data_IF_602949873767
#
_entry.id   IF_602949873767
#
_cell.length_a   1.000
_cell.length_b   1.000
_cell.length_c   1.000
_cell.angle_alpha   90.00
_cell.angle_beta   90.00
_cell.angle_gamma   90.00
#
_symmetry.space_group_name_H-M   'P 1'
#
loop_
_entity.id
_entity.type
_entity.pdbx_description
1 polymer ?
#
# COMPACT_ATOMS: atom_id res chain seq x y z
N UNK A 1 7.97 -77.84 -39.34
CA UNK A 1 8.62 -77.17 -40.08
C UNK A 1 8.37 -75.74 -39.59
N UNK A 2 8.19 -75.41 -38.17
CA UNK A 2 7.73 -73.99 -37.65
C UNK A 2 8.69 -72.83 -37.41
N UNK A 3 8.07 -71.73 -38.10
CA UNK A 3 8.35 -70.64 -38.57
C UNK A 3 8.38 -68.93 -37.49
N UNK A 4 8.82 -69.33 -36.40
CA UNK A 4 8.54 -68.59 -35.36
C UNK A 4 9.14 -67.20 -35.83
N UNK A 5 8.04 -66.23 -36.23
CA UNK A 5 7.99 -65.12 -36.20
C UNK A 5 8.45 -63.95 -34.63
N UNK A 6 9.83 -63.47 -34.73
CA UNK A 6 9.81 -62.70 -33.50
C UNK A 6 9.68 -61.40 -33.57
N UNK A 7 8.42 -60.84 -32.72
CA UNK A 7 7.85 -59.61 -32.99
C UNK A 7 8.95 -58.83 -31.84
N UNK A 8 9.58 -57.83 -32.30
CA UNK A 8 10.63 -56.55 -31.26
C UNK A 8 9.63 -55.79 -30.73
N UNK A 9 9.12 -55.28 -29.61
CA UNK A 9 8.30 -54.29 -29.09
C UNK A 9 9.11 -53.58 -28.48
N UNK A 10 9.10 -52.39 -29.30
CA UNK A 10 9.60 -51.12 -28.90
C UNK A 10 8.82 -50.36 -28.39
N UNK A 11 9.49 -50.27 -26.34
CA UNK A 11 8.80 -49.74 -25.55
C UNK A 11 8.87 -48.15 -25.78
N UNK A 12 8.08 -47.94 -26.23
CA UNK A 12 7.97 -45.63 -26.52
C UNK A 12 8.08 -45.42 -24.61
N UNK A 13 8.79 -45.17 -24.14
CA UNK A 13 9.14 -44.35 -22.68
C UNK A 13 8.24 -42.76 -22.97
N UNK A 14 6.44 -42.54 -23.09
CA UNK A 14 6.19 -41.40 -22.53
C UNK A 14 6.91 -41.05 -21.58
N UNK A 15 8.13 -39.94 -21.33
CA UNK A 15 8.18 -39.74 -20.24
C UNK A 15 7.84 -38.18 -19.42
N UNK A 16 6.03 -38.49 -19.09
CA UNK A 16 5.44 -37.58 -17.91
C UNK A 16 6.95 -36.71 -17.68
N UNK A 17 6.99 -35.51 -18.46
CA UNK A 17 7.62 -34.50 -17.86
C UNK A 17 6.58 -33.54 -16.57
N UNK A 18 6.83 -33.97 -15.11
CA UNK A 18 6.06 -33.49 -14.11
C UNK A 18 6.69 -31.99 -14.08
N UNK A 19 5.90 -30.95 -14.50
CA UNK A 19 6.03 -29.66 -13.99
C UNK A 19 5.64 -29.51 -12.30
N UNK A 20 6.83 -29.81 -11.80
CA UNK A 20 5.96 -29.68 -10.64
C UNK A 20 6.32 -27.52 -10.35
N UNK A 21 5.00 -27.47 -9.62
CA UNK A 21 4.21 -26.19 -9.48
C UNK A 21 5.65 -25.35 -9.02
N UNK A 22 6.43 -24.71 -9.20
CA UNK A 22 7.08 -23.49 -8.87
C UNK A 22 6.57 -22.54 -7.92
N UNK A 23 6.45 -23.13 -6.30
CA UNK A 23 5.93 -22.39 -5.26
C UNK A 23 6.94 -21.17 -5.61
N UNK A 24 5.82 -20.01 -6.44
CA UNK A 24 7.01 -18.57 -6.26
C UNK A 24 7.52 -18.01 -5.82
N UNK A 25 9.28 -18.19 -5.75
CA UNK A 25 9.72 -17.56 -4.47
C UNK A 25 9.61 -15.87 -3.92
N UNK A 26 9.58 -15.46 -2.99
CA UNK A 26 9.37 -14.06 -2.29
C UNK A 26 10.13 -13.28 -2.93
N UNK A 27 9.46 -12.22 -3.67
CA UNK A 27 9.78 -11.26 -4.61
C UNK A 27 8.92 -9.65 -4.68
N UNK A 28 9.58 -9.07 -5.36
CA UNK A 28 9.07 -7.54 -5.81
C UNK A 28 7.60 -7.82 -6.51
N UNK A 29 7.54 -8.57 -7.35
CA UNK A 29 6.38 -9.33 -8.08
C UNK A 29 5.55 -10.16 -7.52
N UNK A 30 5.80 -10.53 -6.41
CA UNK A 30 5.06 -11.64 -5.82
C UNK A 30 5.12 -11.49 -3.92
N UNK A 31 4.71 -10.10 -3.69
CA UNK A 31 5.06 -9.98 -2.17
C UNK A 31 4.06 -10.74 -0.97
N UNK A 32 2.86 -11.71 -1.86
CA UNK A 32 2.51 -12.52 -1.06
C UNK A 32 3.07 -13.93 -0.87
N UNK A 33 3.82 -14.17 -1.72
CA UNK A 33 4.91 -15.20 -0.95
C UNK A 33 5.59 -14.88 0.76
N UNK A 34 6.32 -13.75 0.46
CA UNK A 34 6.74 -13.66 1.56
C UNK A 34 6.05 -14.04 2.46
N UNK A 35 7.23 -14.74 3.41
CA UNK A 35 6.67 -15.53 5.14
C UNK A 35 7.00 -14.11 6.03
N UNK A 36 8.11 -13.54 6.14
CA UNK A 36 9.04 -13.42 6.86
C UNK A 36 8.88 -11.96 6.89
N UNK A 37 9.36 -10.65 7.59
CA UNK A 37 9.82 -9.14 7.57
C UNK A 37 11.18 -8.75 6.94
N UNK A 38 11.97 -9.71 7.23
CA UNK A 38 13.49 -10.31 6.78
C UNK A 38 13.67 -10.36 4.85
N UNK A 39 12.53 -11.25 4.78
CA UNK A 39 11.77 -12.02 3.47
C UNK A 39 11.31 -10.05 2.30
N UNK A 40 10.50 -9.85 3.23
CA UNK A 40 9.80 -8.60 2.46
C UNK A 40 11.16 -7.49 2.09
N UNK A 41 11.74 -7.27 3.72
CA UNK A 41 12.84 -6.12 3.58
C UNK A 41 14.08 -6.60 2.39
N UNK A 42 14.35 -7.77 1.95
CA UNK A 42 14.93 -8.41 1.14
C UNK A 42 14.60 -7.87 -0.41
N UNK A 43 13.26 -8.60 -0.29
CA UNK A 43 12.75 -8.31 -1.67
C UNK A 43 12.36 -6.99 -2.03
N UNK A 44 11.96 -5.74 -1.46
CA UNK A 44 11.62 -4.61 -1.87
C UNK A 44 13.09 -3.64 -1.77
N UNK A 45 13.91 -4.23 -1.74
CA UNK A 45 15.67 -3.58 -1.53
C UNK A 45 16.24 -3.04 -2.93
N UNK A 46 15.79 -1.24 -2.46
CA UNK A 46 16.24 -0.61 -3.68
C UNK A 46 15.17 -0.78 -4.67
N UNK A 47 13.82 -0.66 -4.53
CA UNK A 47 12.73 -1.05 -5.21
C UNK A 47 12.21 0.28 -5.14
N UNK A 48 11.11 0.87 -6.48
CA UNK A 48 10.08 1.72 -6.01
C UNK A 48 9.33 1.06 -4.59
N UNK A 49 9.24 1.78 -3.82
CA UNK A 49 8.19 1.37 -2.59
C UNK A 49 6.93 1.75 -3.33
N UNK A 50 6.14 2.33 -3.66
CA UNK A 50 5.23 2.23 -4.45
C UNK A 50 4.52 1.03 -5.27
N UNK A 51 5.32 0.84 -6.06
CA UNK A 51 5.18 -0.71 -7.10
C UNK A 51 4.69 -1.98 -6.46
N UNK A 52 3.81 -2.36 -7.08
CA UNK A 52 2.98 -3.37 -6.83
C UNK A 52 2.10 -4.25 -8.08
N UNK A 53 1.23 -4.98 -7.63
CA UNK A 53 -0.08 -5.01 -8.04
C UNK A 53 -1.39 -5.40 -7.62
N UNK A 54 -2.22 -5.00 -8.28
CA UNK A 54 -3.85 -5.33 -7.67
C UNK A 54 -4.08 -7.04 -7.48
N UNK A 55 -4.25 -7.55 -6.79
CA UNK A 55 -4.70 -8.78 -7.08
C UNK A 55 -5.84 -9.71 -6.08
N UNK A 56 -6.79 -9.70 -5.89
CA UNK A 56 -7.57 -10.68 -4.83
C UNK A 56 -8.33 -9.59 -4.61
N UNK A 57 -8.40 -8.16 -4.68
CA UNK A 57 -9.30 -7.13 -4.12
C UNK A 57 -8.65 -6.12 -2.98
N UNK A 58 -7.23 -6.75 -3.57
CA UNK A 58 -5.94 -5.79 -2.53
C UNK A 58 -4.89 -5.32 -3.46
N UNK A 59 -4.35 -4.33 -3.54
CA UNK A 59 -3.13 -3.77 -4.08
C UNK A 59 -1.97 -4.17 -2.98
N UNK A 60 -1.40 -5.38 -3.77
CA UNK A 60 -0.31 -5.87 -2.90
C UNK A 60 1.20 -4.61 -3.24
N UNK A 61 1.73 -3.72 -2.92
CA UNK A 61 2.76 -3.42 -2.60
C UNK A 61 3.68 -3.36 -1.11
N UNK A 62 4.66 -3.13 -1.31
CA UNK A 62 5.56 -3.19 0.24
C UNK A 62 4.85 -2.80 1.64
N UNK A 63 4.49 -1.92 1.39
CA UNK A 63 4.08 -1.19 2.67
C UNK A 63 2.36 -1.71 2.92
N UNK A 64 1.73 -3.05 2.20
CA UNK A 64 0.60 -3.47 2.32
C UNK A 64 1.29 -5.28 2.85
N UNK A 65 1.88 -5.34 2.53
CA UNK A 65 3.04 -6.48 2.26
C UNK A 65 3.49 -6.35 4.14
N UNK A 66 4.09 -5.57 4.24
CA UNK A 66 4.63 -5.58 5.74
C UNK A 66 3.93 -5.50 6.63
N UNK A 67 2.34 -4.33 6.38
CA UNK A 67 1.32 -4.98 7.08
C UNK A 67 0.84 -5.91 7.50
N UNK A 68 0.52 -7.01 6.43
CA UNK A 68 0.14 -8.23 6.40
C UNK A 68 1.11 -9.22 7.37
N UNK A 69 2.29 -8.58 7.55
CA UNK A 69 3.43 -9.61 8.07
C UNK A 69 3.59 -8.92 9.70
N UNK A 70 2.84 -7.75 10.04
CA UNK A 70 2.57 -6.86 10.92
C UNK A 70 4.16 -6.02 11.24
N UNK A 71 5.21 -6.09 10.31
CA UNK A 71 6.63 -5.71 10.07
C UNK A 71 6.85 -3.74 10.54
N UNK A 72 6.47 -3.60 11.34
CA UNK A 72 6.22 -2.33 11.72
C UNK A 72 7.53 -1.25 11.70
N UNK A 73 8.86 -1.92 12.11
CA UNK A 73 9.71 -1.18 11.62
C UNK A 73 9.90 -1.15 10.07
N UNK A 74 9.80 -2.02 9.38
CA UNK A 74 10.12 -2.10 7.94
C UNK A 74 9.12 -1.03 7.30
N UNK A 75 8.14 -1.32 7.64
CA UNK A 75 6.49 0.20 7.50
C UNK A 75 7.09 1.18 7.69
N UNK A 76 7.84 1.72 9.07
CA UNK A 76 8.59 3.02 9.00
C UNK A 76 9.44 3.49 7.76
N UNK A 77 10.17 2.17 7.81
CA UNK A 77 11.31 2.67 6.64
C UNK A 77 10.77 2.86 5.25
N UNK A 78 9.88 2.11 4.92
CA UNK A 78 9.18 2.23 3.59
C UNK A 78 8.92 3.49 3.57
N UNK A 79 7.81 4.13 4.40
CA UNK A 79 7.60 5.28 4.37
C UNK A 79 8.39 6.21 4.26
N UNK A 80 9.59 6.23 5.07
CA UNK A 80 10.79 6.92 4.86
C UNK A 80 11.27 7.42 3.63
N UNK A 81 11.33 6.11 3.37
CA UNK A 81 11.73 6.19 1.65
C UNK A 81 10.40 6.12 0.46
N UNK A 82 9.54 6.99 0.75
CA UNK A 82 8.82 7.77 0.07
C UNK A 82 7.49 6.68 -0.66
N UNK A 83 7.31 5.70 0.38
CA UNK A 83 5.51 5.04 0.01
C UNK A 83 5.14 6.11 0.49
N UNK A 84 3.89 5.80 -0.27
CA UNK A 84 2.73 6.72 -0.05
C UNK A 84 1.86 6.00 0.92
N UNK A 85 1.38 6.56 2.14
CA UNK A 85 0.88 6.12 3.25
C UNK A 85 -0.78 6.05 2.99
N UNK A 86 -1.42 6.47 1.91
CA UNK A 86 -2.94 6.10 1.70
C UNK A 86 -2.57 4.62 0.83
N UNK A 87 -2.04 4.16 0.01
CA UNK A 87 -1.49 3.68 -0.79
C UNK A 87 -1.30 1.87 -0.55
N UNK A 88 -2.33 1.00 -1.00
CA UNK A 88 -1.71 -0.49 -0.77
C UNK A 88 -3.47 -1.41 0.16
N UNK A 89 -3.33 -2.48 -0.06
CA UNK A 89 -4.41 -3.35 0.39
C UNK A 89 -5.82 -3.24 0.01
N UNK A 90 -6.62 -3.53 0.50
CA UNK A 90 -8.18 -3.57 0.00
C UNK A 90 -8.71 -1.88 -0.67
N UNK A 91 -9.06 -2.55 -1.78
CA UNK A 91 -9.87 -1.63 -2.78
C UNK A 91 -8.36 -0.28 -2.99
N UNK A 92 -7.07 -0.58 -2.49
CA UNK A 92 -5.98 0.09 -2.82
C UNK A 92 -5.70 1.33 -1.69
N UNK A 93 -6.43 1.04 -1.04
CA UNK A 93 -6.48 1.74 0.17
C UNK A 93 -5.96 1.51 1.51
N UNK A 94 -4.65 1.34 2.06
CA UNK A 94 -3.92 1.53 3.59
C UNK A 94 -4.87 1.99 4.56
N UNK A 95 -6.07 3.05 4.09
CA UNK A 95 -6.88 3.62 5.32
C UNK A 95 -7.64 2.67 5.95
N UNK A 96 -8.71 2.20 4.33
CA UNK A 96 -9.32 1.42 4.85
C UNK A 96 -9.05 -0.27 5.30
N UNK A 97 -7.87 -0.74 4.61
CA UNK A 97 -7.43 -1.34 5.26
C UNK A 97 -7.02 -2.02 6.88
N UNK A 98 -6.43 -0.54 7.11
CA UNK A 98 -6.27 -0.57 8.97
C UNK A 98 -8.03 -0.56 9.50
N UNK A 99 -8.67 0.06 8.54
CA UNK A 99 -10.07 0.50 9.53
C UNK A 99 -10.62 -1.18 9.40
N UNK A 100 -10.34 -1.92 9.08
CA UNK A 100 -11.07 -3.12 8.79
C UNK A 100 -10.17 -4.55 9.19
N UNK A 101 -11.19 -5.90 9.73
CA UNK A 101 -10.95 -7.11 10.12
C UNK A 101 -9.87 -7.61 9.81
N UNK A 102 -9.65 -7.62 8.35
CA UNK A 102 -8.77 -7.92 7.28
C UNK A 102 -7.49 -7.45 7.32
N UNK A 103 -6.29 -7.66 7.05
CA UNK A 103 -6.26 -9.16 7.17
C UNK A 103 -5.93 -9.38 8.81
N UNK A 104 -5.81 -8.24 9.70
CA UNK A 104 -5.66 -8.56 11.21
C UNK A 104 -7.02 -8.02 11.95
N UNK A 105 -7.68 -9.12 12.74
CA UNK A 105 -9.12 -9.06 13.36
C UNK A 105 -8.48 -8.40 14.70
N UNK A 106 -7.48 -7.53 14.56
CA UNK A 106 -6.96 -6.72 16.06
C UNK A 106 -6.95 -5.49 15.94
N UNK A 107 -7.94 -4.95 16.68
CA UNK A 107 -7.92 -3.22 16.55
C UNK A 107 -6.82 -2.81 17.19
N UNK A 108 -5.83 -3.59 18.28
CA UNK A 108 -4.46 -2.43 18.45
C UNK A 108 -3.89 -2.32 17.66
N UNK A 109 -3.64 -3.58 16.37
CA UNK A 109 -2.07 -3.87 15.48
C UNK A 109 -2.84 -2.88 14.55
N UNK A 110 -3.96 -2.92 13.88
CA UNK A 110 -4.55 -1.46 13.36
C UNK A 110 -4.71 -0.49 13.56
N UNK A 111 -4.90 -0.22 15.04
CA UNK A 111 -4.53 1.51 15.54
C UNK A 111 -2.64 1.98 15.55
N UNK A 112 -2.02 1.04 15.70
CA UNK A 112 -0.99 1.36 15.99
C UNK A 112 -0.48 1.21 14.37
N UNK A 113 -0.43 0.60 13.52
CA UNK A 113 -0.42 1.01 11.97
C UNK A 113 -1.17 2.12 11.65
N UNK A 114 -2.60 2.44 11.64
CA UNK A 114 -3.19 3.86 11.43
C UNK A 114 -2.12 4.98 11.99
N UNK A 115 -1.76 4.50 13.26
CA UNK A 115 -1.11 5.98 13.75
C UNK A 115 0.28 6.09 13.06
N UNK A 116 1.28 5.05 12.91
CA UNK A 116 2.33 5.56 11.73
C UNK A 116 1.91 6.19 10.41
N UNK A 117 0.42 5.59 9.91
CA UNK A 117 0.10 5.76 8.46
C UNK A 117 0.08 7.73 8.78
N UNK A 118 -0.82 8.16 9.67
CA UNK A 118 -1.19 9.28 9.97
C UNK A 118 -0.20 10.33 10.38
N UNK A 119 0.85 9.74 11.24
CA UNK A 119 1.87 10.63 11.24
C UNK A 119 2.91 10.73 9.62
N UNK A 120 2.33 10.07 8.62
CA UNK A 120 3.51 9.68 7.28
C UNK A 120 2.74 10.40 6.37
N UNK A 121 1.32 10.59 7.07
CA UNK A 121 0.38 11.62 5.61
C UNK A 121 -0.98 10.99 4.79
N UNK A 122 -0.85 10.18 5.60
CA UNK A 122 -2.42 9.27 4.89
C UNK A 122 -3.59 9.73 4.95
N UNK A 123 -4.16 10.16 4.04
CA UNK A 123 -5.31 10.65 3.60
C UNK A 123 -6.49 10.01 2.68
N UNK A 124 -7.66 10.66 3.71
CA UNK A 124 -8.55 9.54 2.98
C UNK A 124 -9.25 10.21 1.21
N UNK A 125 -9.00 11.15 1.05
CA UNK A 125 -9.02 12.21 -0.20
C UNK A 125 -8.04 11.88 -1.49
N UNK A 126 -7.22 10.92 -0.98
CA UNK A 126 -6.05 10.64 -2.38
C UNK A 126 -6.65 9.97 -3.33
N UNK A 127 -6.15 10.44 -4.75
CA UNK A 127 -6.78 9.25 -5.35
C UNK A 127 -5.83 7.85 -5.82
N UNK A 128 -6.62 6.59 -5.65
CA UNK A 128 -6.41 5.43 -4.92
C UNK A 128 -5.75 4.68 -6.32
N UNK A 129 -4.52 4.14 -6.70
CA UNK A 129 -4.19 3.12 -7.74
C UNK A 129 -5.39 2.17 -8.13
N UNK A 130 -5.15 1.90 -9.31
CA UNK A 130 -6.40 0.98 -9.99
C UNK A 130 -7.72 1.58 -9.85
N UNK A 131 -7.63 2.94 -9.54
CA UNK A 131 -9.49 3.13 -9.15
C UNK A 131 -9.56 4.91 -9.78
N UNK A 132 -10.45 5.15 -9.79
CA UNK A 132 -11.08 6.90 -10.04
C UNK A 132 -11.48 7.65 -8.44
N UNK A 133 -11.24 6.85 -7.38
CA UNK A 133 -11.96 7.20 -6.66
C UNK A 133 -10.87 7.06 -5.05
N UNK A 134 -11.45 7.99 -4.05
CA UNK A 134 -10.87 7.94 -3.02
C UNK A 134 -11.79 6.94 -2.05
N UNK A 135 -10.36 6.93 -1.19
CA UNK A 135 -11.13 5.96 0.52
C UNK A 135 -12.52 6.96 1.02
N UNK A 136 -12.43 8.10 1.00
CA UNK A 136 -13.87 8.99 1.14
C UNK A 136 -14.83 8.72 0.58
N UNK A 137 -14.42 8.56 -0.49
CA UNK A 137 -15.82 8.40 -1.64
C UNK A 137 -16.23 6.73 -1.95
N UNK A 138 -15.38 5.65 -1.50
CA UNK A 138 -15.77 4.88 -1.07
C UNK A 138 -16.71 3.91 -0.19
N UNK A 139 -16.57 5.14 0.64
CA UNK A 139 -16.91 4.96 2.42
C UNK A 139 -18.44 5.57 2.16
N UNK A 140 -18.54 6.86 1.87
CA UNK A 140 -19.99 7.17 1.41
C UNK A 140 -20.86 6.59 0.41
N UNK A 141 -20.35 6.19 -0.62
CA UNK A 141 -21.26 5.41 -1.50
C UNK A 141 -21.44 4.06 -0.94
N UNK A 142 -21.02 3.36 0.18
CA UNK A 142 -21.64 2.37 0.44
C UNK A 142 -20.89 1.13 0.22
N UNK A 143 -19.74 1.40 -0.85
CA UNK A 143 -18.68 0.29 -1.20
C UNK A 143 -17.88 -0.72 -0.54
N UNK A 144 -17.71 -0.01 0.85
CA UNK A 144 -16.71 -0.49 1.73
C UNK A 144 -17.71 -0.45 2.71
N UNK A 145 -17.21 -1.47 4.09
CA UNK A 145 -17.36 -1.29 5.46
C UNK A 145 -16.10 -0.76 6.46
N UNK A 146 -17.20 -0.39 7.39
CA UNK A 146 -15.97 0.39 8.24
C UNK A 146 -15.87 -0.68 10.05
N UNK A 147 -15.23 -1.53 10.05
CA UNK A 147 -14.93 -2.63 11.03
C UNK A 147 -14.45 -1.67 12.46
N UNK A 148 -14.20 -1.08 12.11
CA UNK A 148 -12.92 0.05 13.17
C UNK A 148 -13.91 1.72 13.03
N UNK A 149 -14.39 1.91 13.54
CA UNK A 149 -14.97 3.09 13.20
C UNK A 149 -14.20 4.28 13.56
N UNK A 150 -13.26 3.93 15.10
CA UNK A 150 -12.42 4.79 15.66
C UNK A 150 -10.86 5.23 14.99
N UNK A 151 -10.50 4.19 14.24
CA UNK A 151 -9.68 4.62 13.35
C UNK A 151 -9.50 5.02 12.31
N UNK A 152 -10.84 4.93 11.62
CA UNK A 152 -11.53 5.42 10.02
C UNK A 152 -11.42 7.23 10.72
N UNK A 153 -12.48 7.43 12.01
CA UNK A 153 -12.75 8.54 12.24
C UNK A 153 -11.26 9.80 12.70
N UNK A 154 -10.25 8.71 13.44
CA UNK A 154 -8.85 9.51 13.01
C UNK A 154 -8.11 9.84 11.86
N UNK A 155 -8.62 9.53 10.92
CA UNK A 155 -8.17 9.41 9.76
C UNK A 155 -8.86 10.69 9.13
N UNK A 156 -9.82 10.87 9.08
CA UNK A 156 -10.94 11.66 8.54
C UNK A 156 -10.35 13.68 9.58
N UNK A 157 -9.85 13.35 11.09
CA UNK A 157 -9.44 14.34 12.50
C UNK A 157 -8.05 14.19 11.73
N UNK A 158 -7.10 13.53 11.24
CA UNK A 158 -5.70 13.50 10.91
C UNK A 158 -4.91 14.62 10.18
N UNK A 159 -6.26 15.02 8.88
CA UNK A 159 -5.97 15.66 7.93
C UNK A 159 -7.87 16.62 7.45
N UNK A 160 -7.95 17.26 8.68
CA UNK A 160 -8.74 18.09 8.11
C UNK A 160 -7.96 19.06 7.34
N UNK A 161 -8.67 19.36 5.92
CA UNK A 161 -8.13 20.76 5.35
C UNK A 161 -8.64 21.42 6.77
N UNK A 162 -7.62 21.91 7.45
CA UNK A 162 -7.86 22.62 9.03
C UNK A 162 -8.51 24.07 8.26
N UNK A 163 -10.01 23.93 8.85
CA UNK A 163 -10.64 24.92 8.17
C UNK A 163 -10.42 26.01 8.17
N UNK A 164 -10.17 26.88 6.97
CA UNK A 164 -8.62 28.06 6.71
C UNK A 164 -7.93 27.44 5.92
N UNK A 165 -7.35 26.83 5.34
CA UNK A 165 -6.32 25.91 4.83
C UNK A 165 -7.11 25.70 3.36
N UNK A 166 -5.90 26.68 2.23
CA UNK A 166 -6.54 26.84 1.15
C UNK A 166 -5.93 25.51 0.44
N UNK A 167 -7.41 24.72 -0.43
CA UNK A 167 -6.78 23.67 -0.95
C UNK A 167 -6.02 24.20 -2.26
N UNK A 168 -5.59 25.25 -2.48
CA UNK A 168 -4.45 25.38 -3.28
C UNK A 168 -2.82 25.06 -3.15
N UNK A 169 -3.02 25.61 -1.76
CA UNK A 169 -1.72 25.84 -1.28
C UNK A 169 -1.44 24.19 -1.24
N UNK A 170 -2.53 23.33 -0.33
CA UNK A 170 -2.44 21.79 -0.61
C UNK A 170 -1.82 21.21 -1.37
N UNK A 171 -2.66 21.45 -2.73
CA UNK A 171 -1.83 21.39 -4.06
C UNK A 171 -0.51 21.31 -4.45
N UNK A 172 0.00 22.80 -4.43
CA UNK A 172 1.14 23.13 -4.27
C UNK A 172 1.93 22.86 -3.67
N UNK A 173 1.91 22.61 -2.36
CA UNK A 173 2.74 21.72 -1.52
C UNK A 173 3.15 20.03 -1.73
N UNK A 174 2.03 19.50 -2.09
CA UNK A 174 2.41 18.36 -2.70
C UNK A 174 3.26 18.46 -3.95
N UNK A 175 2.67 19.03 -5.10
CA UNK A 175 3.60 19.75 -5.92
C UNK A 175 5.38 19.30 -5.49
N UNK A 176 5.51 20.38 -4.97
CA UNK A 176 6.67 20.48 -4.13
C UNK A 176 7.26 19.23 -3.73
N UNK A 177 6.12 18.63 -2.58
CA UNK A 177 6.71 17.55 -2.04
C UNK A 177 7.36 16.21 -3.44
N UNK A 178 6.41 16.02 -4.41
CA UNK A 178 6.70 15.08 -5.41
C UNK A 178 7.70 15.53 -5.97
N UNK A 179 7.82 16.76 -6.14
CA UNK A 179 9.37 16.90 -6.64
C UNK A 179 10.31 16.82 -6.42
N UNK A 180 10.59 16.52 -5.03
CA UNK A 180 11.73 16.94 -3.96
C UNK A 180 11.40 14.69 -3.57
N UNK A 181 10.90 14.06 -4.07
CA UNK A 181 10.82 12.41 -4.10
C UNK A 181 9.20 12.11 -3.08
N UNK A 182 8.68 12.74 -2.80
CA UNK A 182 7.38 12.72 -2.02
C UNK A 182 7.27 12.68 -0.60
N UNK A 183 7.93 13.51 -0.25
CA UNK A 183 8.15 13.38 1.36
C UNK A 183 7.27 14.61 1.80
N UNK A 184 6.19 13.50 2.63
CA UNK A 184 5.12 14.31 3.91
C UNK A 184 5.86 15.76 4.31
N UNK A 185 7.15 15.38 5.15
CA UNK A 185 7.35 16.53 5.53
C UNK A 185 7.72 17.53 5.05
N UNK A 186 8.04 17.05 3.70
CA UNK A 186 8.37 18.89 2.47
C UNK A 186 7.15 18.87 2.51
N UNK A 187 5.80 18.65 2.32
CA UNK A 187 4.36 19.01 1.93
C UNK A 187 4.20 19.66 3.41
N UNK A 188 4.20 18.93 4.35
CA UNK A 188 3.71 19.58 5.34
C UNK A 188 4.78 21.07 6.11
N UNK A 189 6.28 20.88 5.78
CA UNK A 189 6.84 22.37 5.78
C UNK A 189 5.97 23.08 4.88
N UNK A 190 5.84 23.12 3.43
CA UNK A 190 5.72 23.58 2.89
C UNK A 190 4.17 24.42 2.71
N UNK A 191 3.22 23.64 3.43
CA UNK A 191 1.98 23.99 3.92
C UNK A 191 1.81 25.23 5.26
N UNK A 192 2.86 24.97 5.77
CA UNK A 192 3.19 25.45 7.19
C UNK A 192 3.68 26.90 7.02
N UNK A 193 4.68 26.98 6.15
CA UNK A 193 5.07 28.53 5.42
C UNK A 193 4.61 29.21 4.67
N UNK A 194 3.42 28.03 3.83
CA UNK A 194 2.59 28.92 2.80
C UNK A 194 1.77 29.85 3.78
N UNK A 195 1.14 28.98 4.50
CA UNK A 195 -0.31 29.15 5.30
C UNK A 195 0.37 30.67 6.29
N UNK A 196 1.51 30.72 6.77
CA UNK A 196 2.39 31.81 7.28
C UNK A 196 2.65 33.12 6.75
N UNK A 197 2.95 32.83 5.60
CA UNK A 197 3.32 33.60 3.94
C UNK A 197 2.03 34.67 4.01
N UNK A 198 1.09 33.61 3.80
CA UNK A 198 -0.54 34.62 3.77
C UNK A 198 -1.06 35.04 5.00
N UNK A 199 -0.76 34.69 6.00
CA UNK A 199 -1.20 35.23 7.08
C UNK A 199 -0.43 36.98 7.43
N UNK A 200 0.50 36.85 7.39
CA UNK A 200 1.89 37.79 6.87
C UNK A 200 1.19 39.04 6.11
N UNK A 201 0.89 38.59 4.89
CA UNK A 201 0.33 39.79 3.68
C UNK A 201 -1.08 40.14 4.08
N UNK A 202 -1.84 39.40 4.88
CA UNK A 202 -3.01 39.94 5.25
C UNK A 202 -3.01 41.06 6.68
N UNK A 203 -2.34 40.53 6.75
CA UNK A 203 -2.29 41.65 8.79
C UNK A 203 -1.31 42.88 8.49
N UNK A 204 -0.38 42.84 7.36
CA UNK A 204 0.49 44.77 7.04
C UNK A 204 -0.52 44.86 6.46
N UNK A 205 -1.80 45.32 6.50
CA UNK A 205 -2.83 46.38 6.25
C UNK A 205 -3.29 47.18 7.27
#
# INVERSE_FOLDING_TARGET
MEIRSGIAAAALALGCLSVAPQAMACSTEDLQSCKTCPEIAAAVRGKDPNAGDYYRGAFWNPLFAAYVRNCQSLGQTLLAAGANPSFGGQQSSMILTVSNRWPHNSETVNKQWASMLVNSGASVDVKLPYTDTTAREIVAGGEASVDYPVIWKGFLSAHPVAAGVDPQIVKYCRSVSEAAGGSYRIEETCRKQEASARSRMRNGE
#
